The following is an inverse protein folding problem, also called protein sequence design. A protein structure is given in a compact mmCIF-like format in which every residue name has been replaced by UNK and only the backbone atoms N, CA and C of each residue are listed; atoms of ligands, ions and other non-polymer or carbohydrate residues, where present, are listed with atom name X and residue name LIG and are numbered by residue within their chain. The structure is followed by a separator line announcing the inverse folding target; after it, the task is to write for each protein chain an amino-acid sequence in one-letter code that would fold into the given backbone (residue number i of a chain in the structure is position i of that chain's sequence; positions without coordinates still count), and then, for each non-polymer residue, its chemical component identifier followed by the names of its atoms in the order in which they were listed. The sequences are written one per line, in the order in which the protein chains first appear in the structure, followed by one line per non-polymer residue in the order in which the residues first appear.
data_IF_707152161300
#
_entry.id   IF_707152161300
#
_cell.length_a   1.000
_cell.length_b   1.000
_cell.length_c   1.000
_cell.angle_alpha   90.00
_cell.angle_beta   90.00
_cell.angle_gamma   90.00
#
_symmetry.space_group_name_H-M   'P 1'
#
loop_
_entity.id
_entity.type
_entity.pdbx_description
1 polymer ?
#
# COMPACT_ATOMS: atom_id res chain seq x y z
N UNK A 1 -28.36 5.47 -34.74
CA UNK A 1 -27.49 5.64 -33.80
C UNK A 1 -26.63 4.25 -33.86
N UNK A 2 -25.40 4.52 -34.30
CA UNK A 2 -24.10 3.76 -34.38
C UNK A 2 -24.19 2.26 -32.97
N UNK A 3 -24.28 1.20 -33.69
CA UNK A 3 -24.24 -0.03 -32.55
C UNK A 3 -23.03 0.19 -31.58
N UNK A 4 -21.90 0.62 -32.08
CA UNK A 4 -20.60 1.23 -31.30
C UNK A 4 -20.98 1.85 -29.77
N UNK A 5 -22.00 3.26 -30.23
CA UNK A 5 -22.17 4.07 -29.24
C UNK A 5 -23.25 3.08 -28.18
N UNK A 6 -23.75 1.72 -27.97
CA UNK A 6 -24.65 1.38 -27.06
C UNK A 6 -23.46 0.20 -25.93
N UNK A 7 -22.25 0.29 -26.56
CA UNK A 7 -21.33 -0.61 -25.86
C UNK A 7 -20.69 0.07 -25.17
N UNK A 8 -20.58 1.31 -25.51
CA UNK A 8 -19.54 2.53 -24.45
C UNK A 8 -20.31 2.73 -23.45
N UNK A 9 -21.40 3.18 -23.69
CA UNK A 9 -22.71 3.76 -22.92
C UNK A 9 -22.90 2.05 -21.57
N UNK A 10 -22.54 1.04 -22.37
CA UNK A 10 -23.11 -0.21 -21.07
C UNK A 10 -22.03 -0.66 -20.26
N UNK A 11 -20.43 -0.29 -21.00
CA UNK A 11 -19.18 -0.44 -20.10
C UNK A 11 -18.85 0.74 -19.26
N UNK A 12 -19.08 1.85 -19.51
CA UNK A 12 -19.59 3.12 -18.77
C UNK A 12 -20.41 3.23 -17.33
N UNK A 13 -21.37 2.54 -17.62
CA UNK A 13 -22.14 1.56 -16.89
C UNK A 13 -21.85 0.72 -15.67
N UNK A 14 -20.86 -0.21 -16.46
CA UNK A 14 -20.43 -1.26 -15.33
C UNK A 14 -19.65 -0.88 -14.36
N UNK A 15 -18.76 0.15 -14.81
CA UNK A 15 -18.26 1.70 -13.42
C UNK A 15 -18.39 1.78 -12.54
N UNK A 16 -20.21 2.16 -12.92
CA UNK A 16 -20.41 2.96 -12.11
C UNK A 16 -21.33 1.99 -11.13
N UNK A 17 -21.56 0.88 -10.91
CA UNK A 17 -22.08 -0.29 -10.14
C UNK A 17 -21.37 -0.42 -9.38
N UNK A 18 -20.19 -0.76 -9.69
CA UNK A 18 -19.07 -1.28 -8.65
C UNK A 18 -18.61 -0.33 -7.40
N UNK A 19 -18.79 0.87 -7.40
CA UNK A 19 -18.97 1.85 -6.90
C UNK A 19 -19.92 2.08 -5.61
N UNK A 20 -20.80 1.11 -5.83
CA UNK A 20 -21.65 1.56 -4.59
C UNK A 20 -21.95 0.72 -3.92
N UNK A 21 -21.03 -0.76 -3.84
CA UNK A 21 -21.10 -1.81 -3.29
C UNK A 21 -19.93 -1.46 -1.90
N UNK A 22 -18.98 -0.58 -1.95
CA UNK A 22 -17.63 -0.33 -1.25
C UNK A 22 -18.48 0.50 -0.09
N UNK A 23 -19.64 1.32 -0.19
CA UNK A 23 -19.94 2.16 0.66
C UNK A 23 -20.38 1.65 2.24
N UNK A 24 -20.95 0.13 2.35
CA UNK A 24 -21.85 -0.12 3.46
C UNK A 24 -21.59 -0.66 4.81
N UNK A 25 -19.75 -0.66 4.52
CA UNK A 25 -18.41 -2.14 5.81
C UNK A 25 -18.28 -1.10 6.15
N UNK A 26 -17.75 0.57 6.79
CA UNK A 26 -17.20 1.00 7.36
C UNK A 26 -17.44 1.73 8.04
N UNK A 27 -18.71 1.87 8.91
CA UNK A 27 -19.33 2.92 9.83
C UNK A 27 -19.64 2.21 11.34
N UNK A 28 -19.07 1.23 11.64
CA UNK A 28 -19.30 0.70 12.95
C UNK A 28 -18.25 0.66 13.91
N UNK A 29 -16.64 0.75 13.57
CA UNK A 29 -15.87 0.57 14.77
C UNK A 29 -15.12 1.90 15.55
N UNK A 30 -15.33 2.89 15.25
CA UNK A 30 -14.79 3.57 15.41
C UNK A 30 -15.13 4.88 16.83
N UNK A 31 -15.86 4.18 17.90
CA UNK A 31 -16.11 4.90 19.04
C UNK A 31 -16.20 4.07 20.00
N UNK A 32 -15.28 3.39 20.61
CA UNK A 32 -15.08 3.43 22.17
C UNK A 32 -13.06 3.34 22.22
N UNK A 33 -12.78 4.30 23.23
CA UNK A 33 -12.07 4.41 23.99
C UNK A 33 -12.30 5.77 25.08
N UNK A 34 -12.20 5.24 26.54
CA UNK A 34 -11.89 6.25 27.34
C UNK A 34 -11.06 6.78 27.82
N UNK A 35 -10.96 8.38 28.47
CA UNK A 35 -9.98 8.56 29.04
C UNK A 35 -10.27 7.51 30.65
N UNK A 36 -9.16 7.47 30.63
CA UNK A 36 -8.86 7.22 31.91
C UNK A 36 -7.75 8.36 33.27
N UNK A 37 -8.26 9.20 33.95
CA UNK A 37 -7.19 9.93 35.26
C UNK A 37 -6.84 8.75 36.06
N UNK A 38 -5.59 8.72 36.64
CA UNK A 38 -4.99 8.41 37.60
C UNK A 38 -4.41 9.37 38.47
N UNK A 39 -4.58 10.21 39.70
CA UNK A 39 -3.37 11.13 40.49
C UNK A 39 -2.35 10.10 41.28
N UNK A 40 -1.15 10.91 41.65
CA UNK A 40 -0.76 10.87 43.15
C UNK A 40 0.38 9.87 43.14
N UNK A 41 1.19 10.85 43.92
CA UNK A 41 2.57 9.86 44.46
C UNK A 41 3.88 10.45 44.46
N UNK A 42 3.88 11.87 45.63
CA UNK A 42 4.95 12.45 45.53
C UNK A 42 5.96 11.67 46.96
N UNK A 43 7.36 11.89 46.39
CA UNK A 43 8.29 11.87 47.39
C UNK A 43 9.73 11.87 46.90
N UNK A 44 10.88 12.66 47.37
CA UNK A 44 11.95 12.53 47.57
C UNK A 44 13.49 12.42 47.06
N UNK A 45 13.83 13.09 46.94
CA UNK A 45 15.93 13.47 46.75
C UNK A 45 16.55 12.25 47.40
N UNK A 46 17.39 12.44 46.55
CA UNK A 46 19.00 11.12 47.02
C UNK A 46 20.14 11.31 45.92
N UNK A 47 21.09 12.63 46.43
CA UNK A 47 22.24 12.81 45.48
C UNK A 47 23.16 11.81 46.04
N UNK A 48 24.41 11.66 45.16
CA UNK A 48 25.81 10.91 45.42
C UNK A 48 26.32 10.23 44.00
N UNK A 49 27.44 10.92 43.78
CA UNK A 49 28.32 10.51 42.21
C UNK A 49 29.60 10.02 43.18
N UNK A 50 29.66 8.77 42.32
CA UNK A 50 31.21 8.84 41.99
C UNK A 50 31.84 7.32 40.46
N UNK A 51 32.42 7.90 39.55
CA UNK A 51 33.20 7.35 39.35
C UNK A 51 33.19 6.03 38.04
N UNK A 52 33.42 6.02 36.90
CA UNK A 52 34.28 5.28 35.75
C UNK A 52 34.66 3.88 35.79
N UNK A 53 34.63 3.71 34.98
CA UNK A 53 34.60 1.55 34.68
C UNK A 53 34.60 1.80 33.13
N UNK A 54 35.37 1.90 32.43
CA UNK A 54 35.04 0.78 30.80
C UNK A 54 35.39 -0.85 31.51
N UNK A 55 34.54 -1.23 30.71
CA UNK A 55 34.89 -2.48 30.04
C UNK A 55 33.76 -3.16 29.35
N UNK A 56 33.81 -3.97 28.71
CA UNK A 56 33.13 -4.69 27.14
C UNK A 56 32.07 -5.32 27.87
N UNK A 57 30.74 -5.43 27.35
CA UNK A 57 29.70 -6.85 27.52
C UNK A 57 29.03 -6.58 26.16
N UNK A 58 29.87 -6.95 24.97
CA UNK A 58 29.03 -7.97 23.84
C UNK A 58 27.99 -8.58 24.60
N UNK A 59 26.93 -8.41 24.77
CA UNK A 59 25.25 -9.38 24.93
C UNK A 59 25.03 -9.63 24.01
N UNK A 60 25.85 -10.80 23.24
CA UNK A 60 25.59 -12.01 22.23
C UNK A 60 24.22 -12.27 23.05
N UNK A 61 22.93 -11.44 22.36
CA UNK A 61 21.48 -11.99 22.85
C UNK A 61 21.31 -13.23 21.80
N UNK A 62 21.58 -14.46 22.72
CA UNK A 62 20.78 -15.31 22.37
C UNK A 62 19.79 -15.46 21.68
N UNK A 63 19.49 -15.75 20.19
CA UNK A 63 18.26 -15.45 19.89
C UNK A 63 17.98 -16.83 19.88
N UNK A 64 16.33 -17.01 21.07
CA UNK A 64 15.97 -17.78 21.52
C UNK A 64 15.24 -18.56 20.10
N UNK A 65 15.51 -19.52 19.08
CA UNK A 65 14.84 -20.30 18.60
C UNK A 65 13.63 -21.16 18.87
N UNK A 66 12.31 -20.42 18.50
CA UNK A 66 11.33 -21.32 18.61
C UNK A 66 10.46 -21.59 17.65
N UNK A 67 11.09 -22.89 17.14
CA UNK A 67 10.05 -23.71 16.44
C UNK A 67 11.16 -23.37 14.71
N UNK A 68 12.63 -23.27 15.20
CA UNK A 68 13.50 -23.30 13.81
C UNK A 68 13.44 -22.14 13.05
N UNK A 69 12.38 -20.65 13.48
CA UNK A 69 12.48 -19.56 13.10
C UNK A 69 12.86 -18.67 14.33
N UNK A 70 14.00 -18.11 13.98
CA UNK A 70 14.49 -16.46 14.76
C UNK A 70 13.35 -15.68 15.03
N UNK A 71 13.33 -15.73 17.17
CA UNK A 71 12.31 -14.50 17.17
C UNK A 71 12.56 -13.34 16.83
N UNK A 72 13.70 -13.01 16.72
CA UNK A 72 14.12 -11.55 16.31
C UNK A 72 13.24 -10.98 15.24
N UNK A 73 13.62 -11.90 14.21
CA UNK A 73 13.20 -12.09 12.67
C UNK A 73 11.24 -12.02 12.67
N UNK A 74 10.72 -12.67 13.57
CA UNK A 74 9.12 -12.56 13.74
C UNK A 74 8.94 -11.68 14.32
N UNK A 75 9.94 -11.15 15.36
CA UNK A 75 9.09 -9.50 15.74
C UNK A 75 9.66 -8.18 14.98
N UNK A 76 10.53 -8.47 14.30
CA UNK A 76 10.56 -7.30 13.14
C UNK A 76 9.60 -7.48 12.15
N UNK A 77 9.15 -8.77 11.73
CA UNK A 77 7.95 -8.86 10.59
C UNK A 77 6.34 -8.42 11.01
N UNK A 78 6.67 -8.84 12.04
CA UNK A 78 4.74 -8.21 13.42
C UNK A 78 5.18 -7.04 13.40
N UNK A 79 6.23 -5.72 13.81
CA UNK A 79 6.15 -4.64 13.93
C UNK A 79 6.05 -3.88 12.06
N UNK A 80 6.74 -4.88 11.28
CA UNK A 80 6.05 -4.05 9.92
C UNK A 80 4.45 -4.27 9.47
N UNK A 81 4.48 -5.31 9.79
CA UNK A 81 2.83 -5.44 9.55
C UNK A 81 1.87 -4.90 10.61
N UNK A 82 2.34 -4.07 11.54
CA UNK A 82 1.55 -3.67 12.54
C UNK A 82 1.67 -1.63 11.89
N UNK A 83 2.79 -1.40 11.89
CA UNK A 83 2.79 -0.05 10.98
C UNK A 83 2.30 0.20 9.74
N UNK A 84 2.28 -0.95 9.17
CA UNK A 84 1.64 -1.27 7.53
C UNK A 84 0.41 -1.82 7.81
N UNK A 85 -0.40 -1.95 8.54
CA UNK A 85 -2.08 -2.45 8.84
C UNK A 85 -2.83 -1.96 7.86
N UNK A 86 -2.70 -0.45 8.00
CA UNK A 86 -3.62 0.77 7.03
C UNK A 86 -3.21 0.71 5.52
N UNK A 87 -1.91 0.06 5.20
CA UNK A 87 -1.32 0.54 4.02
C UNK A 87 -2.59 0.51 2.66
N UNK A 88 -3.56 -0.51 2.53
CA UNK A 88 -3.90 -0.58 1.44
C UNK A 88 -5.75 0.42 2.05
N UNK A 89 -5.65 0.33 3.02
CA UNK A 89 -6.99 1.52 3.13
C UNK A 89 -6.79 2.84 2.65
N UNK A 90 -5.36 3.62 3.40
CA UNK A 90 -4.96 4.84 2.74
C UNK A 90 -4.20 4.38 1.43
N UNK A 91 -4.45 3.66 0.16
CA UNK A 91 -4.01 3.72 -0.99
C UNK A 91 -5.83 4.08 -1.78
N UNK A 92 -6.55 3.14 -1.05
CA UNK A 92 -7.93 2.96 -1.79
C UNK A 92 -8.58 4.01 -1.69
N UNK A 93 -8.20 4.71 -0.64
CA UNK A 93 -8.59 6.63 -0.57
C UNK A 93 -7.93 7.21 -1.08
N UNK A 94 -6.65 7.37 -1.81
CA UNK A 94 -6.36 7.84 -2.57
C UNK A 94 -6.89 7.73 -3.91
N UNK A 95 -7.22 6.00 -4.25
CA UNK A 95 -7.65 5.98 -5.52
C UNK A 95 -9.14 6.44 -5.83
N UNK A 96 -10.33 6.24 -4.56
CA UNK A 96 -11.86 6.85 -4.73
C UNK A 96 -11.88 8.17 -4.84
N UNK A 97 -10.67 9.24 -3.88
CA UNK A 97 -10.76 10.48 -4.16
C UNK A 97 -10.02 10.83 -5.65
N UNK A 98 -9.41 10.52 -6.36
CA UNK A 98 -8.69 10.48 -7.12
C UNK A 98 -8.99 10.14 -8.66
N UNK A 99 -9.59 9.01 -8.79
CA UNK A 99 -10.10 7.81 -9.74
C UNK A 99 -11.13 9.00 -11.25
N UNK A 100 -11.75 10.15 -10.43
CA UNK A 100 -12.82 10.47 -11.55
C UNK A 100 -11.99 11.30 -12.30
N UNK A 101 -11.15 12.44 -11.35
CA UNK A 101 -10.49 12.98 -12.10
C UNK A 101 -9.07 12.25 -12.55
N UNK A 102 -8.58 11.18 -12.71
CA UNK A 102 -8.09 10.63 -13.73
C UNK A 102 -8.90 10.32 -14.95
N UNK A 103 -9.90 9.50 -14.50
CA UNK A 103 -10.75 9.37 -15.76
C UNK A 103 -11.11 10.60 -16.55
N UNK A 104 -11.66 11.70 -16.18
CA UNK A 104 -11.91 13.01 -16.81
C UNK A 104 -9.96 12.97 -17.50
N UNK A 105 -8.92 12.85 -17.36
CA UNK A 105 -7.87 13.36 -18.11
C UNK A 105 -7.71 12.20 -19.00
N UNK A 106 -7.86 11.27 -18.67
CA UNK A 106 -7.60 10.14 -19.68
C UNK A 106 -8.77 9.83 -20.84
N UNK A 107 -10.09 10.58 -20.51
CA UNK A 107 -10.82 10.35 -21.77
C UNK A 107 -10.70 11.66 -22.28
N UNK A 108 -10.13 13.02 -22.24
CA UNK A 108 -10.32 14.60 -22.91
C UNK A 108 -8.72 14.35 -23.14
N UNK A 109 -7.62 14.02 -22.49
CA UNK A 109 -6.53 14.66 -22.67
C UNK A 109 -6.32 13.83 -24.15
N UNK A 110 -6.88 13.84 -24.80
CA UNK A 110 -6.50 13.08 -26.51
C UNK A 110 -5.40 11.73 -26.61
N UNK A 111 -4.81 11.44 -27.38
CA UNK A 111 -3.42 10.95 -27.93
C UNK A 111 -3.20 12.12 -28.71
N UNK A 112 -3.34 12.82 -29.45
CA UNK A 112 -2.34 13.49 -30.35
C UNK A 112 -2.65 15.37 -30.05
N UNK A 113 -3.23 15.84 -28.64
CA UNK A 113 -3.10 16.79 -27.91
C UNK A 113 -4.04 17.89 -28.71
N UNK A 114 -4.80 17.46 -29.39
CA UNK A 114 -5.85 18.41 -30.17
C UNK A 114 -7.52 18.21 -29.18
N UNK A 115 -7.66 19.09 -27.92
CA UNK A 115 -8.43 19.27 -27.61
C UNK A 115 -9.36 20.67 -28.01
N UNK A 116 -11.05 20.00 -27.87
CA UNK A 116 -11.95 20.99 -28.33
C UNK A 116 -12.08 21.80 -26.62
N UNK A 117 -12.20 23.17 -26.76
CA UNK A 117 -12.22 24.17 -25.56
C UNK A 117 -12.98 23.03 -24.49
N UNK A 118 -14.35 22.87 -24.53
CA UNK A 118 -15.06 21.92 -23.70
C UNK A 118 -13.86 20.75 -23.28
N UNK A 119 -12.86 20.44 -23.81
CA UNK A 119 -12.05 18.91 -23.44
C UNK A 119 -11.28 19.75 -22.13
N UNK A 120 -10.49 20.68 -22.98
CA UNK A 120 -9.65 21.45 -22.31
C UNK A 120 -9.93 21.85 -20.51
N UNK A 121 -11.61 22.52 -20.54
CA UNK A 121 -11.69 22.86 -19.22
C UNK A 121 -11.96 22.05 -18.35
N UNK A 122 -12.11 20.72 -18.84
CA UNK A 122 -12.51 19.58 -18.07
C UNK A 122 -11.34 19.09 -17.47
N UNK A 123 -10.22 18.70 -18.52
CA UNK A 123 -9.03 18.12 -17.96
C UNK A 123 -8.15 19.17 -17.12
N UNK A 124 -8.66 20.60 -17.19
CA UNK A 124 -8.08 21.99 -16.20
C UNK A 124 -8.36 21.60 -15.14
N UNK A 125 -9.80 21.17 -14.61
CA UNK A 125 -10.50 21.31 -13.77
C UNK A 125 -10.29 19.55 -12.85
N UNK A 126 -9.73 18.46 -13.55
CA UNK A 126 -8.75 16.98 -13.51
C UNK A 126 -7.93 17.74 -12.28
N UNK A 127 -6.85 18.32 -12.96
CA UNK A 127 -5.54 18.64 -13.07
C UNK A 127 -5.45 19.53 -11.49
N UNK A 128 -6.46 20.15 -11.60
CA UNK A 128 -6.85 21.00 -10.17
C UNK A 128 -7.01 20.18 -9.04
N UNK A 129 -8.01 19.07 -9.50
CA UNK A 129 -7.92 18.40 -8.01
C UNK A 129 -7.21 17.62 -7.64
N UNK A 130 -5.96 16.98 -8.24
CA UNK A 130 -4.43 16.31 -8.67
C UNK A 130 -3.61 17.38 -8.14
N UNK A 131 -3.73 18.59 -8.16
CA UNK A 131 -2.29 19.60 -7.60
C UNK A 131 -3.35 20.10 -6.26
N UNK A 132 -4.50 20.10 -5.96
CA UNK A 132 -5.16 20.91 -5.16
C UNK A 132 -4.15 20.49 -3.46
N UNK A 133 -3.63 21.58 -3.02
CA UNK A 133 -2.46 21.93 -1.80
C UNK A 133 -1.65 20.63 -1.70
N UNK A 134 -1.30 19.98 -2.88
CA UNK A 134 -0.29 19.06 -2.88
C UNK A 134 -1.00 17.52 -1.96
N UNK A 135 -2.34 17.69 -1.69
CA UNK A 135 -2.61 16.66 -0.97
C UNK A 135 -2.55 15.48 -1.84
N UNK A 136 -2.57 15.11 -2.85
CA UNK A 136 -2.09 13.35 -3.29
C UNK A 136 -0.72 13.41 -2.92
N UNK A 137 0.11 14.34 -3.49
CA UNK A 137 1.74 13.96 -2.87
C UNK A 137 2.07 13.56 -2.03
N UNK A 138 1.70 14.33 -0.76
CA UNK A 138 1.47 14.37 0.75
C UNK A 138 1.43 12.87 1.21
N UNK A 139 -0.21 12.40 0.56
CA UNK A 139 -0.74 11.29 0.78
C UNK A 139 -0.01 10.24 0.34
N UNK A 140 1.12 9.97 -0.97
CA UNK A 140 2.01 9.46 -1.11
C UNK A 140 3.17 9.16 -0.15
N UNK A 141 3.95 10.36 0.47
CA UNK A 141 4.73 10.63 1.06
C UNK A 141 4.62 9.94 2.44
N UNK A 142 3.40 10.04 2.91
CA UNK A 142 2.46 9.50 4.36
C UNK A 142 2.89 7.99 4.21
N UNK A 143 2.83 7.07 2.74
CA UNK A 143 2.61 5.55 2.84
C UNK A 143 4.28 5.38 2.33
N UNK A 144 5.11 5.93 1.38
CA UNK A 144 6.50 5.76 1.74
C UNK A 144 6.87 5.94 3.50
N UNK A 145 6.02 7.11 4.31
CA UNK A 145 6.88 6.98 5.60
C UNK A 145 6.71 5.74 6.53
N UNK A 146 5.22 5.15 6.21
CA UNK A 146 4.90 3.49 6.96
C UNK A 146 6.18 3.13 7.05
N UNK A 147 6.33 2.27 5.45
CA UNK A 147 7.82 1.77 5.52
C UNK A 147 8.97 2.73 5.28
N UNK A 148 9.47 3.19 5.88
CA UNK A 148 10.70 3.99 5.70
C UNK A 148 11.92 3.05 5.62
N UNK A 149 12.01 2.27 6.76
CA UNK A 149 12.76 1.36 7.12
C UNK A 149 13.14 0.31 6.35
N UNK A 150 12.45 0.43 4.72
CA UNK A 150 12.39 -0.73 4.18
C UNK A 150 11.99 -0.08 3.08
N UNK A 151 11.75 1.05 2.27
CA UNK A 151 11.52 1.75 1.69
C UNK A 151 12.57 1.45 0.20
N UNK A 152 11.58 0.82 -0.98
CA UNK A 152 12.98 0.60 -1.91
C UNK A 152 13.22 2.20 -2.72
N UNK A 153 14.61 2.53 -2.78
CA UNK A 153 14.62 3.94 -3.87
C UNK A 153 14.60 4.25 -4.88
N UNK A 154 13.33 3.21 -5.81
CA UNK A 154 12.93 3.57 -7.14
C UNK A 154 11.34 4.52 -6.49
N UNK A 155 10.74 4.27 -5.22
CA UNK A 155 9.44 4.72 -4.42
C UNK A 155 10.14 6.75 -4.47
N UNK A 156 10.69 6.91 -3.94
CA UNK A 156 10.84 8.61 -3.64
C UNK A 156 10.91 9.12 -5.25
N UNK A 157 11.49 8.59 -5.94
CA UNK A 157 12.04 9.16 -7.36
C UNK A 157 10.76 9.22 -7.85
N UNK A 158 9.69 8.07 -7.89
CA UNK A 158 8.14 8.12 -8.90
C UNK A 158 7.55 9.38 -7.93
N UNK A 159 7.43 9.08 -6.54
CA UNK A 159 6.46 10.69 -6.31
C UNK A 159 7.40 11.73 -5.86
N UNK A 160 8.57 12.47 -6.43
CA UNK A 160 9.22 13.34 -7.29
C UNK A 160 8.99 13.49 -8.72
N UNK A 161 8.94 12.84 -9.31
CA UNK A 161 8.54 12.65 -11.17
C UNK A 161 6.78 12.69 -11.20
N UNK A 162 6.51 12.37 -10.64
CA UNK A 162 4.54 12.48 -10.29
C UNK A 162 4.19 13.88 -9.61
N UNK A 163 5.32 14.71 -8.68
CA UNK A 163 5.11 16.18 -8.60
C UNK A 163 5.55 17.12 -9.50
N UNK A 164 6.32 16.70 -10.31
CA UNK A 164 7.11 17.13 -11.58
C UNK A 164 5.95 17.27 -12.83
N UNK A 165 5.41 16.15 -12.58
CA UNK A 165 4.61 15.88 -14.10
C UNK A 165 3.30 16.74 -14.00
N UNK A 166 2.83 16.96 -12.36
CA UNK A 166 1.91 17.69 -12.05
C UNK A 166 2.12 19.05 -12.13
N UNK A 167 3.13 19.23 -11.97
CA UNK A 167 3.33 20.99 -12.02
C UNK A 167 3.60 21.50 -13.70
N UNK A 168 3.90 20.75 -14.26
CA UNK A 168 3.92 21.18 -15.97
C UNK A 168 2.99 20.74 -16.52
N UNK A 169 1.84 19.71 -15.54
CA UNK A 169 0.37 19.73 -16.30
C UNK A 169 -0.72 20.92 -16.01
N UNK A 170 0.01 21.82 -14.80
CA UNK A 170 -0.75 22.96 -14.45
C UNK A 170 -0.27 24.66 -14.81
N UNK A 171 0.58 24.09 -15.63
CA UNK A 171 1.55 25.11 -16.45
C UNK A 171 0.84 24.88 -17.86
N UNK A 172 0.79 23.99 -18.45
CA UNK A 172 0.18 23.47 -19.63
C UNK A 172 -0.48 21.79 -20.15
N UNK A 173 -1.90 22.34 -19.60
CA UNK A 173 -2.60 21.06 -19.85
C UNK A 173 -2.09 20.55 -20.98
N UNK A 174 -1.66 20.41 -21.82
CA UNK A 174 -1.32 19.15 -23.07
C UNK A 174 -0.50 18.33 -21.96
N UNK A 175 0.18 18.39 -21.16
CA UNK A 175 1.13 17.75 -20.33
C UNK A 175 0.10 16.47 -19.03
N UNK A 176 -1.43 17.23 -19.17
CA UNK A 176 -2.27 16.30 -18.25
C UNK A 176 -2.29 14.40 -18.17
N UNK A 177 -1.45 13.90 -19.84
CA UNK A 177 -1.81 12.44 -19.46
C UNK A 177 -0.43 12.20 -19.00
N UNK A 178 0.27 12.87 -19.39
CA UNK A 178 1.78 12.59 -18.14
C UNK A 178 1.55 12.37 -16.84
N UNK A 179 1.09 13.35 -16.35
CA UNK A 179 0.11 13.32 -15.19
C UNK A 179 -0.09 12.15 -14.78
N UNK A 180 -1.53 12.32 -15.64
CA UNK A 180 -2.17 10.67 -15.38
C UNK A 180 -1.53 9.11 -15.20
N UNK A 181 -0.57 9.90 -16.27
CA UNK A 181 0.39 7.75 -16.68
C UNK A 181 1.07 7.85 -15.32
N UNK A 182 1.53 8.71 -14.63
CA UNK A 182 2.87 8.81 -13.46
C UNK A 182 1.61 8.42 -12.18
N UNK A 183 0.64 8.79 -12.47
CA UNK A 183 0.12 8.99 -10.75
C UNK A 183 -0.02 7.21 -11.40
N UNK A 184 -1.06 7.27 -12.39
CA UNK A 184 -0.85 5.24 -11.99
C UNK A 184 0.19 4.52 -12.06
N UNK A 185 0.72 4.72 -12.55
CA UNK A 185 2.80 4.39 -12.40
C UNK A 185 2.79 4.44 -11.02
N UNK A 186 3.04 5.42 -10.23
CA UNK A 186 3.11 5.89 -8.98
C UNK A 186 2.06 4.79 -7.94
N UNK A 187 1.17 4.60 -8.46
CA UNK A 187 0.17 4.26 -7.30
C UNK A 187 0.22 2.43 -7.04
N UNK A 188 0.69 2.26 -8.70
CA UNK A 188 1.27 0.64 -8.76
C UNK A 188 2.32 0.35 -7.93
N UNK A 189 3.38 1.26 -8.02
CA UNK A 189 4.69 1.71 -7.20
C UNK A 189 4.57 1.02 -6.02
N UNK A 190 3.54 2.04 -5.58
CA UNK A 190 3.36 1.93 -3.81
C UNK A 190 2.97 0.45 -3.18
N UNK A 191 2.52 -0.18 -3.60
CA UNK A 191 2.17 -1.62 -3.83
C UNK A 191 3.23 -2.52 -3.91
N UNK A 192 4.22 -2.21 -4.92
CA UNK A 192 5.45 -3.03 -5.00
C UNK A 192 6.19 -2.77 -3.83
N UNK A 193 5.91 -1.54 -3.68
CA UNK A 193 6.94 -1.06 -2.48
C UNK A 193 6.75 -1.75 -0.92
N UNK A 194 5.42 -1.88 -1.01
CA UNK A 194 5.19 -3.36 0.19
C UNK A 194 5.73 -4.54 0.24
N UNK A 195 5.83 -5.06 -0.99
CA UNK A 195 5.82 -6.46 -1.13
C UNK A 195 7.65 -6.86 -0.89
N UNK A 196 8.35 -5.70 -1.52
CA UNK A 196 9.51 -5.27 -1.51
C UNK A 196 10.09 -5.13 -0.41
N UNK A 197 9.64 -4.59 0.93
CA UNK A 197 9.53 -4.06 2.21
C UNK A 197 9.39 -5.58 3.10
N UNK A 198 8.60 -6.56 2.48
CA UNK A 198 8.49 -7.81 2.90
C UNK A 198 9.52 -8.72 2.11
N UNK A 199 10.04 -8.69 1.06
CA UNK A 199 10.94 -8.91 0.89
C UNK A 199 12.03 -9.33 1.97
N UNK A 200 12.44 -8.20 1.68
CA UNK A 200 13.71 -7.79 2.43
C UNK A 200 13.87 -8.34 3.95
N UNK A 201 12.25 -7.98 4.42
CA UNK A 201 12.00 -8.50 6.27
C UNK A 201 12.55 -10.62 5.93
N UNK A 202 11.49 -11.02 5.38
CA UNK A 202 11.78 -12.51 5.08
C UNK A 202 12.82 -13.01 4.16
N UNK A 203 13.89 -12.38 3.97
CA UNK A 203 15.11 -12.76 3.39
C UNK A 203 16.20 -12.72 4.73
N UNK A 204 15.83 -12.27 5.77
CA UNK A 204 16.82 -12.29 6.81
C UNK A 204 16.54 -13.57 7.71
N UNK A 205 14.93 -14.06 7.53
CA UNK A 205 15.07 -15.21 7.79
C UNK A 205 16.46 -16.25 7.70
N UNK A 206 16.22 -17.24 8.66
CA UNK A 206 17.24 -18.35 8.75
C UNK A 206 16.92 -19.40 8.27
N UNK A 207 15.27 -19.95 8.73
CA UNK A 207 15.27 -20.99 8.12
C UNK A 207 14.67 -20.65 6.48
N UNK A 208 15.27 -21.46 5.61
CA UNK A 208 15.72 -22.16 4.08
C UNK A 208 14.10 -22.15 3.35
N UNK A 209 13.35 -22.63 4.48
CA UNK A 209 12.03 -23.45 3.83
C UNK A 209 10.77 -21.81 3.84
N UNK A 210 11.08 -20.98 4.82
CA UNK A 210 10.49 -19.87 5.56
C UNK A 210 10.66 -19.24 4.36
N UNK A 211 12.07 -18.97 4.17
CA UNK A 211 12.72 -18.06 2.71
C UNK A 211 12.36 -18.20 1.47
N UNK A 212 12.27 -19.30 0.94
CA UNK A 212 12.15 -20.16 0.18
C UNK A 212 10.10 -20.04 -0.67
N UNK A 213 9.39 -20.01 0.87
CA UNK A 213 8.09 -19.79 0.35
C UNK A 213 7.99 -18.30 0.47
N UNK A 214 8.34 -17.55 0.90
CA UNK A 214 8.59 -16.14 1.12
C UNK A 214 8.94 -15.40 -0.43
N UNK A 215 10.43 -16.10 -0.98
CA UNK A 215 10.19 -15.39 -2.48
C UNK A 215 9.06 -16.11 -3.49
N UNK A 216 8.68 -17.18 -3.15
CA UNK A 216 7.70 -17.88 -4.21
C UNK A 216 6.19 -16.90 -4.08
N UNK A 217 5.85 -16.44 -2.43
CA UNK A 217 4.87 -15.54 -2.24
C UNK A 217 4.81 -14.08 -2.90
N UNK A 218 6.55 -13.93 -2.92
CA UNK A 218 6.73 -12.01 -3.70
C UNK A 218 6.96 -12.30 -4.83
N UNK A 219 6.83 -13.42 -5.53
CA UNK A 219 6.65 -13.45 -7.23
C UNK A 219 5.41 -13.79 -7.75
N UNK A 220 4.41 -14.54 -6.81
CA UNK A 220 3.04 -14.41 -7.27
C UNK A 220 2.38 -12.99 -6.56
N UNK A 221 2.82 -12.17 -5.78
CA UNK A 221 1.88 -10.84 -5.16
C UNK A 221 2.48 -10.06 -6.58
N UNK A 222 3.98 -9.92 -6.56
CA UNK A 222 4.07 -8.79 -8.32
C UNK A 222 3.84 -9.38 -9.42
N UNK A 223 3.19 -10.41 -9.43
CA UNK A 223 2.39 -11.06 -10.71
C UNK A 223 0.57 -10.66 -10.44
N UNK A 224 0.14 -10.79 -9.68
CA UNK A 224 -1.23 -10.05 -9.48
C UNK A 224 -1.17 -8.38 -9.43
N UNK A 225 0.03 -8.22 -8.99
CA UNK A 225 -0.14 -6.55 -8.79
C UNK A 225 -0.19 -5.87 -10.64
N UNK A 226 0.81 -6.40 -11.53
CA UNK A 226 0.60 -6.23 -13.04
C UNK A 226 -0.90 -6.81 -13.68
N UNK A 227 -2.14 -7.66 -12.75
CA UNK A 227 -3.59 -8.01 -12.85
C UNK A 227 -4.28 -6.73 -12.88
N UNK A 228 -4.00 -6.32 -10.86
CA UNK A 228 -4.90 -5.43 -10.59
C UNK A 228 -4.08 -4.94 -9.34
N UNK A 229 -3.63 -3.81 -8.88
CA UNK A 229 -2.45 -3.42 -8.15
C UNK A 229 -3.28 -3.21 -6.72
N UNK A 230 -4.70 -2.48 -6.50
CA UNK A 230 -5.37 -2.38 -5.13
C UNK A 230 -6.05 -3.67 -5.31
N UNK A 231 -6.69 -4.44 -5.56
CA UNK A 231 -6.96 -6.24 -5.04
C UNK A 231 -5.78 -6.61 -4.82
N UNK A 232 -5.20 -6.56 -5.34
CA UNK A 232 -3.61 -7.43 -5.01
C UNK A 232 -2.81 -6.90 -3.44
N UNK A 233 -2.89 -5.33 -3.20
CA UNK A 233 -2.44 -4.84 -2.03
C UNK A 233 -3.46 -5.62 -1.17
N UNK A 234 -4.63 -5.33 -1.03
CA UNK A 234 -5.49 -5.40 -0.27
C UNK A 234 -5.42 -7.18 0.18
N UNK A 235 -5.56 -8.02 -0.78
CA UNK A 235 -5.16 -9.54 -0.14
C UNK A 235 -3.84 -9.85 0.17
N UNK A 236 -3.10 -9.19 -0.47
CA UNK A 236 -1.64 -8.82 0.58
C UNK A 236 -1.47 -8.68 1.68
N UNK A 237 -1.80 -7.38 1.85
CA UNK A 237 -1.81 -7.33 3.29
C UNK A 237 -2.91 -8.05 4.20
N UNK A 238 -3.71 -8.55 3.80
CA UNK A 238 -4.45 -9.19 4.41
C UNK A 238 -3.88 -10.81 4.97
N UNK A 239 -3.52 -11.29 4.02
CA UNK A 239 -3.25 -12.47 3.82
C UNK A 239 -1.94 -12.90 5.18
N UNK A 240 -0.84 -11.61 5.13
CA UNK A 240 0.30 -11.54 6.13
C UNK A 240 -0.22 -11.34 7.34
N UNK A 241 -1.17 -10.21 7.47
CA UNK A 241 -2.16 -10.00 8.41
C UNK A 241 -2.80 -10.81 9.06
N UNK A 242 -3.06 -11.55 8.71
CA UNK A 242 -3.51 -12.85 8.92
C UNK A 242 -2.34 -13.68 9.72
N UNK A 243 -1.94 -14.27 8.79
CA UNK A 243 -0.11 -15.11 9.11
C UNK A 243 0.38 -15.04 10.33
N UNK A 244 0.80 -13.61 10.54
CA UNK A 244 1.18 -12.83 12.08
C UNK A 244 0.92 -12.67 13.15
N UNK A 245 -0.82 -12.89 12.66
CA UNK A 245 -1.48 -12.65 14.16
C UNK A 245 -2.52 -14.29 14.27
N UNK A 246 -1.71 -15.05 14.18
CA UNK A 246 -2.09 -16.55 13.72
C UNK A 246 -3.64 -17.09 13.70
N UNK A 247 -4.02 -15.66 12.68
CA UNK A 247 -5.25 -16.26 12.10
C UNK A 247 -5.35 -17.13 10.60
N UNK A 248 -6.24 -17.70 10.51
CA UNK A 248 -5.65 -18.79 9.48
C UNK A 248 -5.83 -18.45 7.82
N UNK A 249 -5.16 -18.42 7.88
CA UNK A 249 -5.14 -17.98 5.51
C UNK A 249 -6.66 -18.09 4.98
N UNK A 250 -7.08 -17.24 4.89
CA UNK A 250 -8.52 -17.45 4.12
C UNK A 250 -8.05 -17.66 2.40
N UNK A 251 -7.85 -19.02 1.83
CA UNK A 251 -7.33 -19.75 1.18
C UNK A 251 -8.56 -19.72 -0.38
N UNK A 252 -9.94 -19.22 -0.23
CA UNK A 252 -10.71 -18.69 -0.89
C UNK A 252 -10.70 -17.91 -2.12
N UNK A 253 -10.92 -17.71 -3.12
CA UNK A 253 -10.83 -16.25 -3.58
C UNK A 253 -12.04 -15.64 -2.86
N UNK A 254 -11.91 -14.13 -3.12
CA UNK A 254 -12.38 -13.15 -2.41
C UNK A 254 -13.22 -12.54 -3.11
N UNK A 255 -12.69 -12.44 -4.85
CA UNK A 255 -13.51 -11.76 -5.70
C UNK A 255 -14.12 -12.82 -6.92
N UNK A 256 -14.66 -13.45 -6.64
CA UNK A 256 -15.26 -14.40 -7.60
C UNK A 256 -14.11 -14.79 -8.70
N UNK A 257 -12.84 -15.50 -8.42
CA UNK A 257 -11.95 -15.41 -9.53
C UNK A 257 -12.14 -14.73 -10.61
N UNK A 258 -12.21 -13.45 -10.45
CA UNK A 258 -13.05 -12.26 -11.91
C UNK A 258 -11.08 -11.96 -11.85
N UNK A 259 -9.97 -12.47 -11.16
CA UNK A 259 -8.56 -12.00 -10.87
C UNK A 259 -7.92 -13.34 -11.03
N UNK A 260 -7.32 -13.93 -12.51
CA UNK A 260 -6.62 -14.93 -12.72
C UNK A 260 -5.34 -15.07 -11.61
N UNK A 261 -5.13 -13.92 -11.62
CA UNK A 261 -3.75 -14.36 -10.14
C UNK A 261 -3.78 -14.43 -8.88
N UNK A 262 -5.03 -14.10 -8.54
CA UNK A 262 -5.51 -14.19 -7.19
C UNK A 262 -5.01 -16.05 -6.46
N UNK A 263 -5.70 -16.75 -7.50
CA UNK A 263 -5.81 -18.35 -6.62
C UNK A 263 -4.50 -18.70 -6.88
N UNK A 264 -3.62 -18.36 -7.52
CA UNK A 264 -1.77 -18.61 -7.28
C UNK A 264 -1.08 -18.04 -6.38
N UNK A 265 -1.73 -16.72 -6.41
CA UNK A 265 -0.89 -15.81 -5.02
C UNK A 265 -1.46 -16.49 -3.64
N UNK A 266 -2.83 -16.46 -3.51
CA UNK A 266 -3.22 -17.80 -2.42
C UNK A 266 -2.50 -18.98 -1.87
N UNK A 267 -3.05 -20.35 -3.11
CA UNK A 267 -2.08 -21.18 -3.26
C UNK A 267 0.04 -21.34 -2.20
N UNK A 268 0.51 -19.93 -2.69
CA UNK A 268 1.62 -19.61 -2.46
C UNK A 268 1.58 -19.34 -0.68
N UNK A 269 0.69 -18.16 -0.31
CA UNK A 269 0.60 -17.96 0.58
C UNK A 269 -0.34 -18.99 1.40
N UNK A 270 -0.62 -19.88 1.36
CA UNK A 270 -0.76 -20.99 2.14
C UNK A 270 0.67 -22.11 2.70
N UNK A 271 1.03 -22.28 1.33
CA UNK A 271 2.57 -22.83 1.72
C UNK A 271 3.34 -22.09 2.24
N UNK A 272 3.36 -20.36 2.62
CA UNK A 272 4.07 -19.49 3.61
C UNK A 272 3.74 -19.64 4.65
N UNK A 273 2.03 -19.90 5.22
CA UNK A 273 1.73 -19.63 6.49
C UNK A 273 2.10 -21.37 6.82
N UNK A 274 2.45 -22.65 6.32
CA UNK A 274 2.94 -23.84 6.78
C UNK A 274 4.41 -23.48 7.13
N UNK A 275 5.36 -22.61 6.43
CA UNK A 275 6.58 -22.99 6.70
C UNK A 275 6.87 -21.56 8.13
N UNK A 276 5.76 -20.74 8.09
CA UNK A 276 5.71 -19.76 9.09
C UNK A 276 5.02 -20.91 10.58
N UNK A 277 4.17 -21.63 10.75
CA UNK A 277 4.04 -22.06 12.12
C UNK A 277 5.04 -23.67 11.93
#
# INVERSE_FOLDING_TARGET
MNKIGKYILAIISLFFIMSCHMLDRGRNDLNQEQGIQNQDGNSEKGKKNINKGSDNLNQDQSSEIVGGLNQRNIDELKIFVEKAKYYSIKLDTIYDEYTGAYNDIMTYSGVNDEFTDSDKIKVTQAISIFKKDNKIVNKFKELEKIIEEYKPMFLSKLIDAFATELDQAVDNVSNARHAANSYKKLRKSVVLAYIESFDVISSKFVDSKFVEASKKFVDKAKKFVEENDLIALECIVKTIGDMVNDREINSRSRYNNSYQKEADFLAAAVELEGAYK
#
